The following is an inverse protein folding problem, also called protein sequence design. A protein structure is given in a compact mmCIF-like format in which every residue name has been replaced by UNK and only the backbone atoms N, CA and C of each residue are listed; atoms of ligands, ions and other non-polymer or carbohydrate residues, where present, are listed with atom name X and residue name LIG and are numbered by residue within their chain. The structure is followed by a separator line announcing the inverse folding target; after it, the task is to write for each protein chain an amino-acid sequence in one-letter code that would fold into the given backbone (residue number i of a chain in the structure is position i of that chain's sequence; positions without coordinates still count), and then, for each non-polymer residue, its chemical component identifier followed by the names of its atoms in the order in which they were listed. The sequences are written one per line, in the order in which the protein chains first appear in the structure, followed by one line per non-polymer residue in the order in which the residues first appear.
data_IF_950845516909
#
_entry.id   IF_950845516909
#
_cell.length_a   1.000
_cell.length_b   1.000
_cell.length_c   1.000
_cell.angle_alpha   90.00
_cell.angle_beta   90.00
_cell.angle_gamma   90.00
#
_symmetry.space_group_name_H-M   'P 1'
#
loop_
_entity.id
_entity.type
_entity.pdbx_description
1 polymer ?
#
# COMPACT_ATOMS: atom_id res chain seq x y z
N UNK A 1 8.51 4.12 -21.28
CA UNK A 1 7.99 4.23 -22.43
C UNK A 1 9.34 4.17 -23.24
N UNK A 2 9.61 3.06 -24.48
CA UNK A 2 10.68 3.67 -25.24
C UNK A 2 9.79 3.94 -26.86
N UNK A 3 8.74 4.32 -26.97
CA UNK A 3 8.14 4.64 -28.38
C UNK A 3 6.81 5.13 -27.85
N UNK A 4 6.58 6.76 -28.63
CA UNK A 4 5.09 7.32 -28.77
C UNK A 4 3.80 6.30 -29.34
N UNK A 5 3.13 5.78 -28.62
CA UNK A 5 2.02 5.47 -29.71
C UNK A 5 1.12 6.22 -30.10
N UNK A 6 1.00 6.73 -30.91
CA UNK A 6 -0.56 7.67 -31.27
C UNK A 6 -2.20 7.12 -30.88
N UNK A 7 -2.13 5.44 -31.19
CA UNK A 7 -3.10 5.07 -30.42
C UNK A 7 -3.81 5.25 -29.20
N UNK A 8 -2.80 5.59 -28.18
CA UNK A 8 -2.66 6.21 -26.41
C UNK A 8 -3.03 7.36 -26.45
N UNK A 9 -3.22 8.08 -27.72
CA UNK A 9 -3.62 10.00 -27.31
C UNK A 9 -5.52 9.72 -26.57
N UNK A 10 -5.53 10.61 -25.87
CA UNK A 10 -7.09 10.63 -25.23
C UNK A 10 -6.97 12.19 -24.99
N UNK A 11 -8.05 12.75 -24.90
CA UNK A 11 -8.68 13.75 -24.18
C UNK A 11 -8.91 13.83 -22.95
N UNK A 12 -8.51 12.52 -22.21
CA UNK A 12 -9.53 12.46 -20.96
C UNK A 12 -8.21 12.52 -19.95
N UNK A 13 -8.73 13.59 -18.53
CA UNK A 13 -7.54 13.63 -17.73
C UNK A 13 -8.27 12.97 -16.04
N UNK A 14 -7.57 12.67 -15.83
CA UNK A 14 -7.91 12.33 -13.86
C UNK A 14 -7.57 13.46 -13.70
N UNK A 15 -8.40 14.32 -12.97
CA UNK A 15 -7.59 15.68 -12.34
C UNK A 15 -7.86 15.17 -10.87
N UNK A 16 -6.67 15.59 -9.96
CA UNK A 16 -6.99 15.10 -8.67
C UNK A 16 -5.85 16.46 -7.95
N UNK A 17 -6.39 16.56 -6.18
CA UNK A 17 -5.98 17.12 -5.43
C UNK A 17 -4.84 16.39 -5.10
N UNK A 18 -3.09 17.86 -5.51
CA UNK A 18 -2.13 17.31 -4.77
C UNK A 18 -2.12 17.09 -3.57
N UNK A 19 -1.63 15.74 -2.93
CA UNK A 19 -1.53 15.12 -1.81
C UNK A 19 -0.50 15.83 -1.16
N UNK A 20 -0.52 16.39 -0.12
CA UNK A 20 0.67 16.77 1.11
C UNK A 20 1.82 16.04 1.17
N UNK A 21 2.88 16.57 1.24
CA UNK A 21 4.28 15.78 1.96
C UNK A 21 3.73 14.58 2.79
N UNK A 22 4.17 13.57 2.70
CA UNK A 22 4.15 12.86 3.57
C UNK A 22 5.11 12.60 4.69
N UNK A 23 4.94 11.80 5.99
CA UNK A 23 5.63 11.33 6.78
C UNK A 23 6.66 10.23 6.30
N UNK A 24 5.87 9.37 5.70
CA UNK A 24 6.62 8.04 4.97
C UNK A 24 6.00 7.47 4.10
N UNK A 25 6.19 7.41 2.76
CA UNK A 25 5.67 6.37 2.06
C UNK A 25 5.83 4.83 2.20
N UNK A 26 4.45 4.13 1.99
CA UNK A 26 4.82 2.31 2.29
C UNK A 26 4.05 2.50 0.94
N UNK A 27 3.76 0.76 0.57
CA UNK A 27 3.65 -0.05 -0.41
C UNK A 27 2.72 -0.96 0.18
N UNK A 28 1.82 -1.16 -0.56
CA UNK A 28 0.36 -1.97 -0.05
C UNK A 28 -0.02 -2.83 -0.66
N UNK A 29 -0.01 -4.44 -0.68
CA UNK A 29 0.01 -5.34 -1.59
C UNK A 29 -1.06 -6.42 -0.99
N UNK A 30 -2.23 -6.69 -1.94
CA UNK A 30 -2.94 -7.80 -1.68
C UNK A 30 -3.27 -8.36 -2.52
N UNK A 31 -2.61 -9.87 -2.49
CA UNK A 31 -2.29 -10.76 -3.53
C UNK A 31 -3.30 -11.99 -3.20
N UNK A 32 -3.76 -12.40 -4.41
CA UNK A 32 -4.04 -14.09 -4.53
C UNK A 32 -2.59 -14.86 -4.11
N UNK A 33 -2.18 -15.60 -3.51
CA UNK A 33 -1.58 -16.49 -3.75
C UNK A 33 -2.05 -17.88 -4.05
N UNK A 34 -0.93 -18.89 -4.61
CA UNK A 34 -2.52 -20.18 -5.30
C UNK A 34 -2.02 -21.13 -4.10
N UNK A 35 -1.11 -20.73 -3.11
CA UNK A 35 -0.86 -22.23 -1.97
C UNK A 35 -1.57 -21.74 -0.77
N UNK A 36 -1.22 -20.04 -0.61
CA UNK A 36 -1.98 -19.58 0.46
C UNK A 36 -2.50 -18.68 0.86
N UNK A 37 -3.91 -18.93 0.01
CA UNK A 37 -4.63 -17.56 -0.58
C UNK A 37 -4.33 -16.02 -0.59
N UNK A 38 -5.06 -15.08 -0.09
CA UNK A 38 -4.58 -13.70 -0.03
C UNK A 38 -3.68 -13.23 0.93
N UNK A 39 -2.93 -12.75 0.85
CA UNK A 39 -1.80 -11.96 1.40
C UNK A 39 -1.27 -10.43 0.99
N UNK A 40 -1.19 -9.67 2.32
CA UNK A 40 -1.01 -8.76 2.37
C UNK A 40 0.15 -8.30 3.18
N UNK A 41 1.27 -7.86 1.82
CA UNK A 41 2.32 -7.33 1.98
C UNK A 41 2.29 -5.61 2.29
N UNK A 42 3.13 -5.26 3.11
CA UNK A 42 3.99 -3.95 3.59
C UNK A 42 5.52 -4.07 3.11
N UNK A 43 5.17 -2.95 2.86
CA UNK A 43 6.76 -2.29 2.22
C UNK A 43 7.16 -0.68 2.74
N UNK A 44 8.04 -0.58 3.14
CA UNK A 44 8.79 0.71 2.75
C UNK A 44 8.78 1.41 1.22
N UNK A 45 8.43 2.54 1.40
CA UNK A 45 8.54 3.46 -0.15
C UNK A 45 9.78 4.55 0.00
N UNK A 46 9.34 4.57 -1.33
CA UNK A 46 10.78 5.59 -2.03
C UNK A 46 12.28 4.61 -2.28
N UNK A 47 12.85 5.62 -3.04
CA UNK A 47 14.22 4.82 -3.56
C UNK A 47 15.05 4.35 -2.45
N UNK A 48 15.56 4.67 -1.26
CA UNK A 48 15.89 3.96 -0.29
C UNK A 48 15.61 2.45 0.12
N UNK A 49 14.24 2.26 0.13
CA UNK A 49 13.53 1.09 0.48
C UNK A 49 13.69 -0.06 -0.69
N UNK A 50 13.66 0.52 -2.10
CA UNK A 50 13.93 -0.09 -3.32
C UNK A 50 14.70 -1.10 -2.90
N UNK A 51 16.07 -0.15 -2.69
CA UNK A 51 17.75 -0.87 -2.89
C UNK A 51 17.80 -1.83 -1.52
N UNK A 52 16.98 -2.00 -0.28
CA UNK A 52 17.17 -2.79 0.91
C UNK A 52 16.33 -3.90 0.95
N UNK A 53 14.73 -3.85 -0.24
CA UNK A 53 14.07 -4.54 0.07
C UNK A 53 13.31 -4.67 1.45
N UNK A 54 12.91 -3.46 2.01
CA UNK A 54 11.71 -3.55 2.98
C UNK A 54 10.10 -3.84 2.84
N UNK A 55 10.39 -5.13 3.42
CA UNK A 55 8.85 -5.60 3.58
C UNK A 55 8.67 -6.73 4.01
N UNK A 56 7.48 -6.91 4.94
CA UNK A 56 6.72 -8.32 5.81
C UNK A 56 5.28 -8.70 4.82
N UNK A 57 4.87 -9.94 4.72
CA UNK A 57 4.00 -10.47 4.21
C UNK A 57 2.93 -10.82 5.37
N UNK A 58 1.71 -10.66 5.59
CA UNK A 58 0.73 -11.29 6.66
C UNK A 58 -0.12 -11.75 5.67
N UNK A 59 -0.54 -13.36 5.80
CA UNK A 59 -2.07 -14.03 5.53
C UNK A 59 -3.18 -13.56 6.06
N UNK A 60 -4.19 -13.53 5.26
CA UNK A 60 -5.44 -12.76 5.42
C UNK A 60 -5.99 -14.30 6.07
N UNK A 61 -7.29 -13.92 7.30
CA UNK A 61 -7.13 -12.33 7.62
C UNK A 61 -6.42 -11.93 8.52
N UNK A 62 -6.41 -10.81 8.58
CA UNK A 62 -5.41 -10.07 9.05
C UNK A 62 -6.20 -8.90 10.16
N UNK A 63 -5.35 -8.90 11.91
CA UNK A 63 -5.89 -8.13 12.48
C UNK A 63 -5.07 -6.64 12.25
N UNK A 64 -5.88 -5.70 12.97
CA UNK A 64 -4.52 -4.40 13.08
C UNK A 64 -3.40 -4.21 13.87
N UNK A 65 -3.61 -5.38 15.13
CA UNK A 65 -2.33 -5.67 15.78
C UNK A 65 -1.74 -6.83 15.30
N UNK A 66 -1.95 -7.35 14.07
CA UNK A 66 -0.82 -7.94 13.20
C UNK A 66 0.05 -6.88 12.11
N UNK A 67 -0.94 -6.35 11.74
CA UNK A 67 -0.67 -5.25 10.98
C UNK A 67 0.57 -4.05 11.65
N UNK A 68 -0.10 -3.85 12.76
CA UNK A 68 0.96 -2.60 13.43
C UNK A 68 2.14 -3.53 13.62
N UNK A 69 2.19 -4.95 13.89
CA UNK A 69 3.49 -5.16 13.91
C UNK A 69 4.16 -5.95 12.98
N UNK A 70 3.65 -5.58 12.22
CA UNK A 70 4.40 -5.68 10.41
C UNK A 70 5.07 -4.35 10.21
N UNK A 71 4.28 -3.49 10.57
CA UNK A 71 4.59 -1.48 10.28
C UNK A 71 5.93 -1.55 11.24
N UNK A 72 5.85 -2.05 12.54
CA UNK A 72 7.19 -1.75 13.25
C UNK A 72 7.93 -2.71 13.01
N UNK A 73 7.87 -3.99 12.44
CA UNK A 73 8.87 -4.59 11.82
C UNK A 73 9.72 -4.53 10.71
N UNK A 74 9.05 -3.39 9.73
CA UNK A 74 9.80 -2.67 8.66
C UNK A 74 11.43 -1.88 8.99
N UNK A 75 12.30 -2.11 8.48
CA UNK A 75 13.87 -1.45 8.57
C UNK A 75 13.45 0.07 8.42
N UNK A 76 12.26 0.35 8.26
CA UNK A 76 12.18 1.98 8.23
C UNK A 76 11.27 2.47 9.07
N UNK A 77 10.69 1.46 9.82
CA UNK A 77 9.47 1.74 10.79
C UNK A 77 9.81 3.04 11.78
N UNK A 78 11.09 3.53 12.04
CA UNK A 78 11.65 4.46 12.64
C UNK A 78 11.31 6.38 12.06
N UNK A 79 11.05 6.12 10.76
CA UNK A 79 10.17 7.01 10.24
C UNK A 79 8.55 7.92 10.78
N UNK A 80 8.12 6.48 11.23
CA UNK A 80 6.69 6.60 11.78
C UNK A 80 6.85 7.44 13.15
N UNK A 81 8.19 6.88 13.80
CA UNK A 81 8.00 8.00 15.34
C UNK A 81 8.17 9.11 15.08
N UNK A 82 8.32 9.94 13.64
CA UNK A 82 8.92 11.14 13.48
C UNK A 82 10.32 11.39 13.15
N UNK A 83 10.39 11.97 12.10
CA UNK A 83 12.17 12.37 11.98
C UNK A 83 12.05 13.51 11.10
N UNK A 84 12.84 13.97 11.23
CA UNK A 84 13.51 15.70 11.13
C UNK A 84 12.85 16.22 11.57
N UNK A 85 11.48 16.54 12.91
CA UNK A 85 10.97 17.43 13.33
C UNK A 85 9.66 17.09 12.44
N UNK A 86 9.30 16.02 11.73
CA UNK A 86 8.07 15.82 11.65
C UNK A 86 7.78 15.02 13.19
N UNK A 87 5.94 15.44 13.43
CA UNK A 87 5.12 14.53 14.24
C UNK A 87 5.43 12.70 13.73
N UNK A 88 4.96 12.52 15.11
CA UNK A 88 5.00 10.92 15.16
C UNK A 88 3.44 10.51 14.36
N UNK A 89 3.56 9.26 14.11
CA UNK A 89 2.54 9.05 13.01
C UNK A 89 1.50 7.92 14.43
N UNK A 90 0.30 8.08 14.04
CA UNK A 90 -0.74 7.11 14.82
C UNK A 90 -0.51 6.25 14.73
N UNK A 91 0.41 4.93 14.94
CA UNK A 91 0.31 3.92 14.01
C UNK A 91 -0.33 2.88 14.28
N UNK A 92 -1.70 2.81 15.65
CA UNK A 92 -2.83 2.02 15.67
C UNK A 92 -4.13 2.92 14.87
N UNK A 93 -3.80 3.76 14.33
CA UNK A 93 -4.88 4.53 13.20
C UNK A 93 -4.83 4.06 11.90
N UNK A 94 -3.16 4.31 12.10
CA UNK A 94 -2.78 3.27 10.41
C UNK A 94 -3.37 1.68 10.24
N UNK A 95 -2.81 1.28 11.26
CA UNK A 95 -3.00 -0.08 11.06
C UNK A 95 -3.84 -0.22 10.74
N UNK A 96 -5.11 -0.22 11.69
CA UNK A 96 -6.81 -0.38 11.67
C UNK A 96 -7.04 -0.01 10.25
N UNK A 97 -6.48 1.47 9.53
CA UNK A 97 -6.70 1.57 8.28
C UNK A 97 -6.96 0.43 7.30
N UNK A 98 -5.01 0.14 6.98
CA UNK A 98 -4.39 -0.95 6.81
C UNK A 98 -5.62 -2.37 6.99
N UNK A 99 -5.31 -2.51 7.79
CA UNK A 99 -6.34 -3.79 8.12
C UNK A 99 -7.77 -4.07 7.69
N UNK A 100 -8.68 -2.97 7.93
CA UNK A 100 -9.98 -2.53 7.24
C UNK A 100 -10.19 -2.94 5.46
N UNK A 101 -9.22 -1.85 4.83
CA UNK A 101 -8.18 -2.31 3.79
C UNK A 101 -8.04 -3.62 2.98
N UNK A 102 -7.66 -3.96 3.54
CA UNK A 102 -6.98 -5.52 3.58
C UNK A 102 -7.99 -6.76 3.59
N UNK A 103 -9.24 -6.36 4.54
CA UNK A 103 -10.13 -7.30 5.07
C UNK A 103 -11.17 -6.88 3.76
N UNK A 104 -11.27 -6.00 3.08
CA UNK A 104 -12.22 -5.50 2.16
C UNK A 104 -11.95 -6.15 0.92
N UNK A 105 -10.17 -6.17 0.40
CA UNK A 105 -10.02 -6.69 -0.71
C UNK A 105 -10.22 -8.46 -0.87
N UNK A 106 -9.77 -8.96 0.54
CA UNK A 106 -9.84 -10.22 1.08
C UNK A 106 -11.35 -11.08 0.96
N UNK A 107 -12.65 -9.65 1.50
CA UNK A 107 -14.29 -10.26 0.96
C UNK A 107 -14.44 -10.52 -0.61
N UNK A 108 -13.64 -10.01 -1.35
CA UNK A 108 -13.95 -10.21 -2.63
C UNK A 108 -12.51 -11.51 -3.47
N UNK A 109 -12.08 -12.04 -2.51
CA UNK A 109 -11.43 -13.24 -2.85
C UNK A 109 -11.95 -13.92 -4.09
N UNK A 110 -11.52 -14.00 -5.03
CA UNK A 110 -12.15 -15.21 -6.56
C UNK A 110 -12.73 -13.58 -7.42
N UNK A 111 -12.70 -12.48 -7.36
CA UNK A 111 -13.10 -11.44 -7.97
C UNK A 111 -11.92 -10.57 -8.31
N UNK A 112 -11.15 -10.61 -7.13
CA UNK A 112 -9.78 -9.48 -7.38
C UNK A 112 -8.48 -10.46 -7.40
N UNK A 113 -7.65 -10.82 -8.10
CA UNK A 113 -6.31 -11.29 -8.62
C UNK A 113 -5.40 -10.41 -7.16
N UNK A 114 -5.48 -8.99 -7.48
CA UNK A 114 -4.27 -8.18 -6.66
C UNK A 114 -4.79 -6.91 -6.54
N UNK A 115 -4.81 -6.08 -5.55
CA UNK A 115 -4.61 -4.62 -5.79
C UNK A 115 -2.92 -4.26 -4.78
N UNK A 116 -2.68 -3.50 -5.42
CA UNK A 116 -1.82 -2.41 -5.31
C UNK A 116 -1.78 -0.95 -4.80
N UNK A 117 -1.25 -0.37 -3.65
CA UNK A 117 -1.59 0.58 -3.63
C UNK A 117 0.06 1.27 -3.62
N UNK A 118 0.68 2.06 -4.79
CA UNK A 118 1.98 2.74 -4.58
C UNK A 118 2.25 4.05 -5.46
N UNK A 119 2.15 4.96 -4.48
CA UNK A 119 2.47 4.87 -3.16
C UNK A 119 0.97 5.02 -2.23
N UNK A 120 1.51 4.58 -0.74
CA UNK A 120 0.77 5.10 -0.04
C UNK A 120 1.04 5.77 1.26
N UNK A 121 0.70 7.51 0.60
CA UNK A 121 1.47 8.05 1.56
C UNK A 121 0.95 7.83 3.24
N UNK A 122 1.80 7.82 4.17
CA UNK A 122 1.19 7.89 5.57
C UNK A 122 1.10 9.64 6.13
N UNK A 123 0.92 10.05 6.28
CA UNK A 123 0.09 11.12 7.52
C UNK A 123 0.23 11.18 9.04
N UNK A 124 0.28 11.86 9.94
CA UNK A 124 -0.05 11.78 11.41
C UNK A 124 -1.63 10.93 11.88
N UNK A 125 -2.35 10.94 11.13
CA UNK A 125 -3.37 10.37 11.41
C UNK A 125 -4.10 9.06 10.95
N UNK A 126 -3.13 8.79 9.87
CA UNK A 126 -3.56 7.35 8.83
C UNK A 126 -3.13 7.76 7.38
N UNK A 127 -3.41 7.41 6.50
CA UNK A 127 -2.77 7.62 5.28
C UNK A 127 -3.91 7.82 4.19
N UNK A 128 -3.37 8.03 2.58
CA UNK A 128 -3.74 8.16 1.58
C UNK A 128 -3.06 7.13 0.33
N UNK A 129 -3.62 6.60 -0.16
CA UNK A 129 -3.58 5.89 -1.69
C UNK A 129 -3.62 7.00 -2.53
N UNK A 130 -2.40 7.32 -3.13
CA UNK A 130 -1.89 7.95 -3.97
C UNK A 130 -2.36 7.79 -5.06
N UNK A 131 -2.01 6.34 -5.61
CA UNK A 131 -2.00 5.76 -6.93
C UNK A 131 -2.27 4.66 -6.67
N UNK A 132 -3.03 3.36 -7.60
CA UNK A 132 -3.80 1.94 -7.15
C UNK A 132 -3.88 1.44 -8.22
N UNK A 133 -2.68 0.19 -8.61
CA UNK A 133 -3.33 -0.77 -9.66
C UNK A 133 -4.48 -1.75 -8.53
N UNK A 134 -5.39 -2.18 -9.66
CA UNK A 134 -6.30 -3.20 -9.52
C UNK A 134 -6.34 -4.26 -10.65
N UNK A 135 -5.93 -5.51 -10.40
CA UNK A 135 -6.08 -6.86 -11.26
C UNK A 135 -7.31 -7.38 -10.82
N UNK A 136 -8.36 -7.91 -11.68
CA UNK A 136 -9.54 -8.69 -11.93
C UNK A 136 -8.82 -10.09 -12.39
N UNK A 137 -9.79 -11.16 -11.73
CA UNK A 137 -9.77 -12.57 -12.30
C UNK A 137 -10.54 -11.89 -13.74
N UNK A 138 -9.84 -12.52 -15.11
CA UNK A 138 -10.40 -13.08 -16.31
C UNK A 138 -11.19 -13.94 -16.01
N UNK A 139 -12.97 -13.51 -16.25
CA UNK A 139 -13.77 -15.00 -16.35
C UNK A 139 -13.44 -15.96 -17.68
N UNK A 140 -12.80 -17.72 -17.16
CA UNK A 140 -12.71 -18.33 -18.14
C UNK A 140 -13.90 -18.91 -18.90
#
# INVERSE_FOLDING_TARGET
VSACDPAALTDRFLVEKMAAKPVAELILSVRSDPQFGMALTLGSGGVLAELIGDSVTLLLPVTAREVEAGLRGLKLAHLLDGYRGAKAVNVGRLAAQIADFAQAVGARAGELAEVEINPFFVHEEGGVAVDVLLHEWIAT
#
